data_IF_544739486799
#
_entry.id   IF_544739486799
#
_cell.length_a   1.000
_cell.length_b   1.000
_cell.length_c   1.000
_cell.angle_alpha   90.00
_cell.angle_beta   90.00
_cell.angle_gamma   90.00
#
_symmetry.space_group_name_H-M   'P 1'
#
loop_
_entity.id
_entity.type
_entity.pdbx_description
1 polymer ?
#
# COMPACT_ATOMS: atom_id res chain seq x y z
N UNK A 1 -63.78 -59.69 -17.63
CA UNK A 1 -64.69 -59.24 -18.83
C UNK A 1 -65.20 -58.17 -18.45
N UNK A 2 -64.51 -57.33 -19.61
CA UNK A 2 -65.49 -56.34 -20.55
C UNK A 2 -65.95 -55.12 -19.42
N UNK A 3 -65.51 -53.67 -19.96
CA UNK A 3 -65.93 -52.21 -20.84
C UNK A 3 -64.71 -51.37 -20.44
N UNK A 4 -63.65 -50.54 -20.77
CA UNK A 4 -64.65 -49.59 -22.16
C UNK A 4 -66.52 -48.63 -21.61
N UNK A 5 -65.90 -47.15 -21.31
CA UNK A 5 -65.57 -46.32 -22.03
C UNK A 5 -64.89 -44.79 -21.41
N UNK A 6 -63.87 -43.93 -21.88
CA UNK A 6 -63.89 -43.03 -22.97
C UNK A 6 -64.39 -41.54 -21.94
N UNK A 7 -64.04 -40.17 -22.22
CA UNK A 7 -63.10 -40.04 -22.84
C UNK A 7 -62.90 -37.86 -22.02
N UNK A 8 -62.19 -37.29 -22.94
CA UNK A 8 -61.68 -36.17 -23.00
C UNK A 8 -62.06 -35.38 -22.05
N UNK A 9 -60.90 -34.46 -21.64
CA UNK A 9 -60.77 -33.11 -21.92
C UNK A 9 -59.43 -32.37 -21.56
N UNK A 10 -58.82 -32.11 -22.08
CA UNK A 10 -57.33 -30.76 -21.44
C UNK A 10 -57.85 -29.77 -21.59
N UNK A 11 -56.98 -28.83 -20.69
CA UNK A 11 -56.74 -27.77 -20.89
C UNK A 11 -54.96 -27.53 -20.21
N UNK A 12 -54.88 -26.33 -20.91
CA UNK A 12 -53.09 -26.34 -20.84
C UNK A 12 -52.84 -25.48 -19.13
N UNK A 13 -51.57 -24.74 -19.37
CA UNK A 13 -51.05 -23.35 -18.26
C UNK A 13 -51.26 -24.17 -16.84
N UNK A 14 -50.07 -23.67 -15.95
CA UNK A 14 -49.01 -22.42 -16.38
C UNK A 14 -47.69 -23.39 -16.06
N UNK A 15 -46.67 -23.51 -16.52
CA UNK A 15 -45.46 -23.62 -15.64
C UNK A 15 -45.23 -22.88 -14.69
N UNK A 16 -45.16 -22.50 -13.63
CA UNK A 16 -44.59 -22.12 -12.37
C UNK A 16 -43.16 -21.60 -12.66
N UNK A 17 -42.79 -20.82 -13.52
CA UNK A 17 -41.42 -20.21 -13.70
C UNK A 17 -41.37 -19.31 -12.42
N UNK A 18 -40.67 -20.67 -11.80
CA UNK A 18 -39.82 -19.82 -10.38
C UNK A 18 -38.69 -18.65 -10.78
N UNK A 19 -39.26 -17.30 -10.51
CA UNK A 19 -38.30 -16.15 -11.02
C UNK A 19 -37.03 -16.05 -9.87
N UNK A 20 -36.09 -16.96 -10.98
CA UNK A 20 -34.81 -16.74 -9.97
C UNK A 20 -34.63 -15.29 -9.75
N UNK A 21 -34.95 -14.12 -8.79
CA UNK A 21 -34.35 -13.16 -8.82
C UNK A 21 -32.76 -13.05 -8.35
N UNK A 22 -31.89 -12.62 -9.34
CA UNK A 22 -30.41 -13.25 -8.76
C UNK A 22 -30.41 -11.35 -8.56
N UNK A 23 -30.36 -10.99 -6.73
CA UNK A 23 -30.13 -9.48 -6.62
C UNK A 23 -28.44 -9.22 -6.71
N UNK A 24 -28.12 -8.77 -7.84
CA UNK A 24 -26.78 -8.58 -7.78
C UNK A 24 -26.45 -7.63 -7.13
N UNK A 25 -26.08 -6.94 -5.99
CA UNK A 25 -25.19 -6.40 -4.87
C UNK A 25 -24.08 -6.01 -5.46
N UNK A 26 -24.33 -4.55 -6.17
CA UNK A 26 -22.88 -4.22 -6.72
C UNK A 26 -22.68 -3.26 -5.56
N UNK A 27 -21.28 -4.12 -4.99
CA UNK A 27 -20.93 -3.35 -3.65
C UNK A 27 -19.83 -2.39 -4.36
N UNK A 28 -20.58 -1.03 -3.97
CA UNK A 28 -19.87 0.15 -4.17
C UNK A 28 -18.94 0.53 -3.05
N UNK A 29 -17.27 0.04 -3.68
CA UNK A 29 -15.93 0.14 -2.93
C UNK A 29 -16.22 1.66 -2.36
N UNK A 30 -16.03 2.41 -1.79
CA UNK A 30 -15.86 3.56 -1.98
C UNK A 30 -14.17 3.48 -1.72
N UNK A 31 -13.84 3.92 -2.82
CA UNK A 31 -11.56 3.55 -2.67
C UNK A 31 -11.62 5.07 -2.82
N UNK A 32 -11.55 5.62 -1.26
CA UNK A 32 -10.72 6.97 -0.93
C UNK A 32 -9.43 7.13 -1.31
N UNK A 33 -9.61 8.01 -2.76
CA UNK A 33 -8.01 7.77 -3.34
C UNK A 33 -7.42 8.88 -2.64
N UNK A 34 -6.38 8.66 -1.85
CA UNK A 34 -6.02 9.27 -0.75
C UNK A 34 -5.07 10.23 -1.98
N UNK A 35 -5.41 11.86 -2.01
CA UNK A 35 -5.09 12.31 -2.62
C UNK A 35 -3.48 12.84 -2.68
N UNK A 36 -2.51 12.63 -3.75
CA UNK A 36 -0.80 12.50 -3.24
C UNK A 36 -0.69 14.47 -2.43
N UNK A 37 -0.17 14.07 -1.49
CA UNK A 37 0.57 16.20 -1.25
C UNK A 37 1.23 16.10 -2.57
N UNK A 38 0.94 17.73 -2.60
CA UNK A 38 1.99 18.34 -3.06
C UNK A 38 3.58 18.38 -2.78
N UNK A 39 4.73 17.81 -4.12
CA UNK A 39 5.84 17.57 -3.87
C UNK A 39 6.47 18.97 -3.02
N UNK A 40 7.53 19.10 -2.28
CA UNK A 40 8.01 20.44 -2.02
C UNK A 40 8.67 20.87 -3.16
N UNK A 41 8.99 22.22 -2.32
CA UNK A 41 9.58 23.20 -3.66
C UNK A 41 10.74 22.66 -4.28
N UNK A 42 11.07 22.36 -5.44
CA UNK A 42 12.88 22.07 -5.51
C UNK A 42 12.88 20.37 -5.51
N UNK A 43 12.23 19.72 -5.14
CA UNK A 43 12.17 18.23 -5.41
C UNK A 43 12.65 18.24 -6.76
N UNK A 44 13.83 16.64 -6.55
CA UNK A 44 14.43 16.26 -8.02
C UNK A 44 13.74 14.93 -7.44
N UNK A 45 13.72 14.14 -8.51
CA UNK A 45 13.42 12.85 -8.97
C UNK A 45 14.74 12.17 -9.41
N UNK A 46 15.14 10.78 -8.43
CA UNK A 46 16.28 10.34 -8.53
C UNK A 46 16.46 8.67 -8.60
N UNK A 47 17.63 7.87 -9.04
CA UNK A 47 17.25 6.79 -9.02
C UNK A 47 18.03 6.28 -7.94
N UNK A 48 17.50 5.46 -7.27
CA UNK A 48 18.36 4.93 -6.07
C UNK A 48 19.77 4.25 -6.16
N UNK A 49 20.51 4.29 -5.24
CA UNK A 49 21.67 3.36 -5.26
C UNK A 49 21.16 2.41 -5.15
N UNK A 50 22.08 1.21 -5.47
CA UNK A 50 21.76 -0.32 -5.51
C UNK A 50 21.66 -0.91 -3.70
N UNK A 51 22.42 -0.16 -3.10
CA UNK A 51 22.44 -0.49 -1.29
C UNK A 51 20.84 0.18 -1.21
N UNK A 52 19.74 0.78 -1.46
CA UNK A 52 18.17 0.73 -1.07
C UNK A 52 17.60 -0.33 -1.38
N UNK A 53 18.13 -1.49 -2.02
CA UNK A 53 17.43 -2.77 -2.41
C UNK A 53 17.63 -3.49 -1.16
N UNK A 54 19.10 -3.28 -0.91
CA UNK A 54 19.65 -3.84 0.22
C UNK A 54 18.82 -3.81 1.94
N UNK A 55 18.79 -2.57 1.75
CA UNK A 55 17.97 -1.91 2.75
C UNK A 55 16.61 -2.24 2.68
N UNK A 56 15.76 -2.49 1.46
CA UNK A 56 14.63 -2.44 1.69
C UNK A 56 14.22 -3.82 1.54
N UNK A 57 14.95 -5.15 1.40
CA UNK A 57 15.00 -6.40 1.20
C UNK A 57 15.53 -6.94 3.05
N UNK A 58 16.07 -6.23 3.58
CA UNK A 58 16.11 -6.34 5.26
C UNK A 58 14.63 -5.99 6.16
N UNK A 59 13.82 -5.18 5.46
CA UNK A 59 12.48 -4.37 5.52
C UNK A 59 11.32 -5.13 5.26
N UNK A 60 11.53 -5.88 3.84
CA UNK A 60 10.49 -7.07 3.74
C UNK A 60 10.79 -8.02 4.65
N UNK A 61 11.91 -8.56 5.05
CA UNK A 61 12.33 -9.52 5.67
C UNK A 61 11.87 -9.42 6.99
N UNK A 62 12.01 -8.15 7.84
CA UNK A 62 11.61 -8.41 9.58
C UNK A 62 10.07 -7.73 9.33
N UNK A 63 9.50 -7.23 8.08
CA UNK A 63 8.31 -6.89 8.15
C UNK A 63 7.10 -8.33 7.57
N UNK A 64 7.97 -9.30 7.52
CA UNK A 64 7.10 -11.01 6.34
C UNK A 64 6.13 -10.27 5.79
N UNK A 65 6.47 -9.17 4.95
CA UNK A 65 5.46 -8.48 3.66
C UNK A 65 6.54 -8.38 2.84
N UNK A 66 6.23 -8.63 1.45
CA UNK A 66 6.38 -8.39 0.15
C UNK A 66 5.91 -7.29 -0.46
N UNK A 67 6.88 -5.98 -1.09
CA UNK A 67 6.38 -4.79 -2.01
C UNK A 67 7.52 -4.69 -3.55
N UNK A 68 6.86 -3.90 -4.07
CA UNK A 68 7.53 -4.22 -5.20
C UNK A 68 8.32 -2.27 -5.14
N UNK A 69 10.07 -2.56 -4.94
CA UNK A 69 10.46 -1.24 -4.73
C UNK A 69 10.37 -0.55 -6.13
N UNK A 70 10.53 -1.27 -7.44
CA UNK A 70 10.08 -0.25 -8.23
C UNK A 70 9.05 -0.20 -8.42
N UNK A 71 7.34 0.16 -7.99
CA UNK A 71 6.98 0.86 -7.70
C UNK A 71 6.45 1.86 -6.85
N UNK A 72 7.61 2.55 -6.10
CA UNK A 72 8.14 3.51 -5.75
C UNK A 72 8.61 4.92 -6.57
N UNK A 73 8.48 5.97 -6.33
CA UNK A 73 9.03 6.69 -7.29
C UNK A 73 9.92 7.44 -6.13
N UNK A 74 10.92 8.10 -6.48
CA UNK A 74 12.02 8.38 -5.42
C UNK A 74 12.21 10.16 -5.67
N UNK A 75 12.21 10.85 -4.47
CA UNK A 75 12.13 12.22 -4.61
C UNK A 75 13.02 12.60 -3.72
N UNK A 76 14.13 13.78 -3.56
CA UNK A 76 15.47 14.42 -3.21
C UNK A 76 15.00 15.59 -2.87
N UNK A 77 14.89 16.25 -1.86
CA UNK A 77 14.79 17.79 -1.49
C UNK A 77 16.39 18.21 -0.93
N UNK A 78 16.69 19.16 -2.09
CA UNK A 78 18.14 19.67 -1.89
C UNK A 78 18.24 20.35 -0.14
N UNK A 79 19.18 20.33 0.33
CA UNK A 79 19.79 21.31 1.42
C UNK A 79 19.85 20.44 2.62
N UNK A 80 19.61 21.11 3.87
CA UNK A 80 19.68 20.26 4.90
C UNK A 80 18.57 20.42 5.78
N UNK A 81 17.77 21.57 5.70
CA UNK A 81 16.66 22.18 6.23
C UNK A 81 15.62 20.82 6.10
N UNK A 82 14.74 20.29 7.65
CA UNK A 82 14.25 19.04 7.50
C UNK A 82 12.50 19.65 6.74
N UNK A 83 11.68 18.59 6.27
CA UNK A 83 11.23 19.10 5.21
C UNK A 83 9.32 18.96 5.91
N UNK A 84 8.65 20.21 5.40
CA UNK A 84 7.51 20.41 5.87
C UNK A 84 6.42 19.54 5.29
N UNK A 85 5.48 19.17 5.97
CA UNK A 85 4.27 17.93 5.56
C UNK A 85 2.86 18.83 6.27
N UNK A 86 2.75 18.80 4.60
CA UNK A 86 1.26 19.40 5.17
C UNK A 86 0.53 18.91 6.31
N UNK A 87 0.10 19.35 6.94
CA UNK A 87 -1.01 18.56 8.22
C UNK A 87 0.00 17.62 8.87
N UNK A 88 0.70 17.75 9.14
CA UNK A 88 2.35 16.89 10.00
C UNK A 88 2.30 17.52 10.92
N UNK A 89 2.28 17.64 12.16
CA UNK A 89 2.71 18.89 13.16
C UNK A 89 4.36 18.44 13.47
N UNK A 90 4.80 17.60 12.37
CA UNK A 90 6.43 17.89 13.03
C UNK A 90 6.96 17.72 11.48
N UNK A 91 8.04 18.07 11.56
CA UNK A 91 9.37 18.16 10.55
C UNK A 91 9.47 16.96 10.19
N UNK A 92 10.35 16.80 8.78
CA UNK A 92 10.57 15.23 8.48
C UNK A 92 11.59 15.33 8.18
N UNK A 93 12.73 13.89 8.39
CA UNK A 93 13.75 14.25 7.46
C UNK A 93 13.68 12.97 5.96
N UNK A 94 12.42 12.57 5.98
CA UNK A 94 11.46 11.88 4.69
C UNK A 94 10.39 11.30 4.90
N UNK A 95 9.66 10.94 4.39
CA UNK A 95 8.16 10.58 4.06
C UNK A 95 8.04 9.57 3.10
N UNK A 96 7.11 8.30 3.22
CA UNK A 96 6.45 7.86 2.32
C UNK A 96 5.11 8.69 2.10
N UNK A 97 4.60 9.11 0.93
CA UNK A 97 3.46 9.31 0.58
C UNK A 97 2.34 8.49 -0.20
N UNK A 98 1.32 7.39 0.39
CA UNK A 98 0.61 6.62 -0.39
C UNK A 98 -0.36 7.29 -1.47
N UNK A 99 -0.33 8.84 -1.70
CA UNK A 99 -1.24 8.83 -2.54
C UNK A 99 -0.86 8.42 -4.04
N UNK A 100 0.14 8.37 -3.97
CA UNK A 100 1.03 8.31 -5.27
C UNK A 100 2.34 7.12 -5.21
N UNK A 101 2.52 6.59 -4.02
CA UNK A 101 3.47 5.70 -3.58
C UNK A 101 5.16 6.18 -4.17
N UNK A 102 5.17 7.03 -3.45
CA UNK A 102 6.18 7.82 -3.35
C UNK A 102 7.10 8.08 -2.16
N UNK A 103 8.72 7.93 -2.32
CA UNK A 103 9.58 8.54 -0.95
C UNK A 103 10.59 10.02 -1.41
N UNK A 104 9.85 10.68 -0.87
CA UNK A 104 10.75 12.25 -0.66
C UNK A 104 11.47 11.93 0.35
N UNK A 105 13.09 12.18 0.25
CA UNK A 105 13.87 12.77 1.18
C UNK A 105 14.72 13.62 1.46
N UNK A 106 15.29 14.22 2.53
CA UNK A 106 16.40 15.52 2.52
C UNK A 106 17.67 14.29 1.69
N UNK A 107 18.29 15.24 1.45
CA UNK A 107 19.42 15.22 0.60
C UNK A 107 20.45 14.94 1.79
N UNK A 108 20.16 15.91 2.42
CA UNK A 108 21.87 16.12 3.98
C UNK A 108 20.94 15.30 4.53
N UNK A 109 21.64 13.63 4.84
CA UNK A 109 21.48 13.14 5.76
C UNK A 109 22.51 12.36 6.31
N UNK A 110 23.80 12.95 7.29
CA UNK A 110 24.73 12.58 8.17
C UNK A 110 24.55 11.43 9.25
N UNK A 111 24.95 10.43 8.86
CA UNK A 111 25.16 9.05 9.66
C UNK A 111 23.24 9.00 9.69
N UNK A 112 22.14 8.73 8.38
CA UNK A 112 20.98 9.06 9.10
C UNK A 112 20.29 8.22 7.78
N UNK A 113 21.37 7.99 7.08
CA UNK A 113 20.73 7.82 5.18
C UNK A 113 19.73 6.25 5.45
N UNK A 114 20.52 5.32 6.17
CA UNK A 114 20.16 4.24 5.88
C UNK A 114 18.49 4.24 6.99
N UNK A 115 17.89 4.81 8.28
CA UNK A 115 18.14 4.55 8.89
C UNK A 115 16.11 5.49 8.24
N UNK A 116 16.44 6.29 7.93
CA UNK A 116 15.38 7.06 7.19
C UNK A 116 14.71 6.20 6.09
N UNK A 117 15.89 5.84 5.22
CA UNK A 117 15.44 5.07 3.78
C UNK A 117 14.41 3.98 4.39
N UNK A 118 14.83 3.17 5.69
CA UNK A 118 14.38 1.83 6.21
C UNK A 118 13.00 2.39 6.81
N UNK A 119 12.70 3.11 7.36
CA UNK A 119 12.07 3.99 7.70
C UNK A 119 10.67 4.05 6.97
N UNK A 120 10.92 5.15 5.89
CA UNK A 120 10.12 5.00 4.77
C UNK A 120 9.75 3.82 4.02
N UNK A 121 10.67 3.11 3.69
CA UNK A 121 10.71 2.01 2.71
C UNK A 121 8.86 0.64 3.94
N UNK A 122 9.44 0.78 4.73
CA UNK A 122 8.88 -0.02 6.02
C UNK A 122 7.34 0.95 5.85
N UNK A 123 7.07 1.84 5.95
CA UNK A 123 5.53 2.35 5.56
C UNK A 123 5.44 2.07 4.06
N UNK A 124 6.05 1.73 3.14
CA UNK A 124 5.78 1.98 1.33
C UNK A 124 5.30 -0.02 1.72
N UNK A 125 6.24 -0.83 1.94
CA UNK A 125 5.83 -2.21 2.46
C UNK A 125 4.83 -2.76 3.06
N UNK A 126 4.19 -1.62 4.01
CA UNK A 126 3.17 -2.08 5.16
C UNK A 126 1.81 -1.64 4.46
N UNK A 127 2.11 -0.64 3.64
CA UNK A 127 0.93 0.51 3.28
C UNK A 127 -0.12 0.95 4.21
N UNK A 128 0.97 1.50 5.39
CA UNK A 128 0.63 2.10 6.84
C UNK A 128 0.89 3.45 6.56
N UNK A 129 0.89 4.66 6.76
CA UNK A 129 1.26 6.07 7.47
C UNK A 129 1.34 5.90 8.69
N UNK A 130 0.59 5.09 9.66
CA UNK A 130 0.92 5.38 10.75
C UNK A 130 2.29 4.44 11.10
N UNK A 131 2.52 4.43 12.41
CA UNK A 131 3.63 3.99 13.28
C UNK A 131 3.14 2.37 14.24
N UNK A 132 2.62 1.31 13.26
CA UNK A 132 2.14 0.47 14.82
C UNK A 132 3.63 -0.22 15.85
N UNK A 133 3.36 -0.43 16.86
CA UNK A 133 4.69 -0.83 17.49
C UNK A 133 4.99 -2.01 16.57
N UNK A 134 4.13 -3.02 16.62
CA UNK A 134 4.28 -4.28 15.99
C UNK A 134 5.96 -4.44 14.57
N UNK A 135 5.41 -3.47 13.83
CA UNK A 135 6.24 -3.35 12.99
C UNK A 135 7.50 -2.38 13.30
N UNK A 136 7.40 -1.29 13.82
CA UNK A 136 7.81 -0.18 14.14
C UNK A 136 9.23 -0.35 15.32
N UNK A 137 8.76 -1.40 16.06
CA UNK A 137 9.56 -1.15 17.46
C UNK A 137 9.45 -2.73 17.22
N UNK A 138 8.44 -3.87 17.63
CA UNK A 138 9.04 -5.23 17.70
C UNK A 138 9.73 -5.93 16.78
N UNK A 139 9.26 -5.73 15.98
CA UNK A 139 9.61 -6.45 14.42
C UNK A 139 11.19 -5.92 13.71
N UNK A 140 10.85 -5.01 13.43
CA UNK A 140 11.99 -3.89 12.16
C UNK A 140 12.61 -2.86 13.60
N UNK A 141 12.16 -2.49 14.29
CA UNK A 141 13.14 -1.19 15.34
C UNK A 141 14.90 -1.84 15.13
N UNK A 142 15.01 -2.64 15.74
CA UNK A 142 16.48 -2.96 15.71
C UNK A 142 17.23 -2.68 13.79
N UNK A 143 16.22 -3.10 13.25
CA UNK A 143 16.88 -3.04 11.65
C UNK A 143 16.43 -1.81 11.14
N UNK A 144 15.69 -1.22 11.79
CA UNK A 144 15.48 0.38 11.25
C UNK A 144 16.65 1.16 11.59
N UNK A 145 17.08 1.07 12.87
CA UNK A 145 18.47 1.48 13.54
C UNK A 145 20.14 1.20 13.16
N UNK A 146 20.08 0.10 12.02
CA UNK A 146 20.95 -0.97 12.07
C UNK A 146 22.27 0.02 11.16
N UNK A 147 23.30 -0.94 11.25
CA UNK A 147 24.64 -0.05 10.39
C UNK A 147 23.95 0.43 8.84
N UNK A 148 24.86 1.31 8.62
CA UNK A 148 24.83 1.67 7.22
C UNK A 148 25.13 0.72 5.94
N UNK A 149 26.21 0.13 6.25
CA UNK A 149 26.43 -1.49 5.22
C UNK A 149 25.32 -2.34 5.85
N UNK A 150 24.44 -2.78 4.85
CA UNK A 150 23.37 -3.41 4.79
C UNK A 150 24.25 -5.04 4.96
N UNK A 151 25.64 -5.11 4.80
CA UNK A 151 26.17 -6.77 5.24
C UNK A 151 26.96 -6.76 6.36
N UNK A 152 27.09 -6.08 7.17
CA UNK A 152 28.01 -5.97 8.90
C UNK A 152 26.77 -6.64 9.74
#
# INVERSE_FOLDING_TARGET
>A
MTWYEDSSNGRPTARLARGLLLAVFAAVSCSDRLVPLPLPEGSRQFLPEPVYRAWWAQMEACAGKRASFDAVSWYVIPGEEPIVIPHHPQRALGYWDPGDNRIVLLQFLPDRRAPVVRHEALHAITRRIDHPPEYFVTRCGAVIVGPENPYE
#
